data_IF_213578102228
#
_entry.id   IF_213578102228
#
_cell.length_a   1.000
_cell.length_b   1.000
_cell.length_c   1.000
_cell.angle_alpha   90.00
_cell.angle_beta   90.00
_cell.angle_gamma   90.00
#
_symmetry.space_group_name_H-M   'P 1'
#
loop_
_entity.id
_entity.type
_entity.pdbx_description
1 polymer ?
#
# COMPACT_ATOMS: atom_id res chain seq x y z
N UNK A 1 -6.04 7.39 -17.03
CA UNK A 1 -5.28 7.58 -15.74
C UNK A 1 -3.58 6.31 -15.38
N UNK A 2 -2.73 6.93 -15.14
CA UNK A 2 -1.66 6.37 -15.11
C UNK A 2 -1.55 5.25 -14.43
N UNK A 3 -0.85 3.85 -14.28
CA UNK A 3 -0.92 3.07 -13.35
C UNK A 3 0.34 3.65 -12.47
N UNK A 4 0.84 2.79 -11.33
CA UNK A 4 1.67 3.54 -10.44
C UNK A 4 2.62 3.26 -10.91
N UNK A 5 3.77 3.31 -10.82
CA UNK A 5 5.31 2.67 -11.14
C UNK A 5 5.56 1.89 -9.57
N UNK A 6 5.68 1.13 -9.65
CA UNK A 6 6.74 -0.01 -8.32
C UNK A 6 7.61 -1.14 -8.69
N UNK A 7 8.82 -1.22 -7.91
CA UNK A 7 9.65 -2.20 -7.76
C UNK A 7 9.26 -3.41 -8.09
N UNK A 8 9.74 -4.50 -8.58
CA UNK A 8 9.51 -5.77 -8.42
C UNK A 8 8.88 -6.60 -7.41
N UNK A 9 10.03 -5.80 -6.04
CA UNK A 9 9.02 -6.69 -4.80
C UNK A 9 8.24 -5.98 -4.41
N UNK A 10 7.81 -5.06 -4.58
CA UNK A 10 6.18 -4.43 -4.20
C UNK A 10 5.44 -5.12 -5.16
N UNK A 11 5.88 -5.16 -6.37
CA UNK A 11 4.59 -5.76 -7.04
C UNK A 11 4.11 -7.62 -6.35
N UNK A 12 5.36 -8.16 -6.19
CA UNK A 12 5.40 -9.50 -5.94
C UNK A 12 4.57 -9.66 -4.69
N UNK A 13 4.88 -8.23 -3.53
CA UNK A 13 3.82 -8.25 -2.51
C UNK A 13 2.46 -7.91 -2.35
N UNK A 14 2.32 -6.97 -3.04
CA UNK A 14 0.71 -6.58 -3.73
C UNK A 14 0.29 -7.84 -4.67
N UNK A 15 1.14 -8.43 -5.15
CA UNK A 15 -0.02 -9.75 -5.78
C UNK A 15 -0.12 -11.36 -4.75
N UNK A 16 0.60 -11.09 -3.63
CA UNK A 16 0.47 -12.08 -2.69
C UNK A 16 -0.33 -11.71 -1.39
N UNK A 17 -0.45 -10.59 -1.92
CA UNK A 17 -1.32 -9.90 -0.44
C UNK A 17 -3.36 -9.91 -0.81
N UNK A 18 -3.41 -11.05 0.74
CA UNK A 18 -4.83 -11.78 0.53
C UNK A 18 -6.01 -10.58 0.57
N UNK A 19 -7.30 -10.88 -0.29
CA UNK A 19 -8.62 -9.85 -0.82
C UNK A 19 -8.98 -9.27 1.03
N UNK A 20 -8.55 -9.87 1.96
CA UNK A 20 -9.33 -9.34 3.21
C UNK A 20 -7.90 -8.46 3.58
N UNK A 21 -7.27 -8.49 3.16
CA UNK A 21 -6.16 -7.17 3.59
C UNK A 21 -6.21 -6.30 2.73
N UNK A 22 -6.47 -6.82 1.66
CA UNK A 22 -6.63 -5.48 0.63
C UNK A 22 -7.99 -4.18 1.50
N UNK A 23 -9.15 -5.02 1.73
CA UNK A 23 -10.18 -4.47 1.97
C UNK A 23 -9.72 -3.67 3.63
N UNK A 24 -9.24 -4.50 4.43
CA UNK A 24 -8.72 -3.70 5.59
C UNK A 24 -7.86 -2.62 5.53
N UNK A 25 -6.80 -2.83 4.18
CA UNK A 25 -6.00 -1.40 4.61
C UNK A 25 -6.81 -0.45 3.78
N UNK A 26 -7.71 -0.32 2.71
CA UNK A 26 -8.62 0.36 2.46
C UNK A 26 -9.17 1.30 2.85
N UNK A 27 -10.10 0.26 4.03
CA UNK A 27 -10.55 1.23 5.34
C UNK A 27 -9.64 1.94 6.22
N UNK A 28 -8.22 1.23 6.08
CA UNK A 28 -7.16 2.05 7.44
C UNK A 28 -6.76 3.62 6.69
N UNK A 29 -6.61 3.39 5.16
CA UNK A 29 -6.32 4.80 4.78
C UNK A 29 -7.49 5.81 4.48
N UNK A 30 -8.81 5.43 4.39
CA UNK A 30 -10.25 5.79 4.55
C UNK A 30 -10.22 6.06 5.82
N UNK A 31 -9.97 5.92 6.73
CA UNK A 31 -10.13 6.17 7.83
C UNK A 31 -8.31 6.66 8.89
N UNK A 32 -7.77 6.71 7.93
CA UNK A 32 -6.40 7.30 8.81
C UNK A 32 -6.18 7.05 10.21
N UNK A 33 -6.13 6.15 11.03
CA UNK A 33 -5.68 5.96 12.26
C UNK A 33 -4.64 5.74 12.17
N UNK A 34 -3.49 5.03 11.53
CA UNK A 34 -2.10 5.04 11.68
C UNK A 34 -0.99 6.00 10.63
N UNK A 35 -1.81 7.25 10.12
CA UNK A 35 -0.63 8.23 9.22
C UNK A 35 -0.58 9.62 9.73
N UNK A 36 0.29 10.21 10.24
CA UNK A 36 0.27 11.74 10.65
C UNK A 36 -0.43 12.66 9.99
N UNK A 37 -0.82 13.62 10.78
CA UNK A 37 -1.47 14.54 9.82
C UNK A 37 -0.42 15.36 8.48
N UNK A 38 0.54 14.64 8.23
CA UNK A 38 1.82 15.19 6.74
C UNK A 38 1.30 13.97 5.98
N UNK A 39 1.14 13.01 6.02
CA UNK A 39 0.64 11.71 5.61
C UNK A 39 1.82 10.36 5.42
N UNK A 40 2.65 10.58 6.63
CA UNK A 40 3.76 9.81 6.80
C UNK A 40 3.14 8.81 8.00
N UNK A 41 3.65 7.45 7.57
CA UNK A 41 3.45 6.66 8.05
C UNK A 41 3.61 6.45 9.62
N UNK A 42 3.00 6.44 10.84
CA UNK A 42 2.91 6.27 12.12
C UNK A 42 3.21 4.52 12.95
N UNK A 43 2.53 3.97 12.16
CA UNK A 43 2.59 2.57 12.63
C UNK A 43 2.78 1.86 11.22
N UNK A 44 3.86 0.73 11.74
CA UNK A 44 4.07 -0.39 10.39
C UNK A 44 2.84 -1.24 9.74
N UNK A 45 1.76 -1.35 9.21
CA UNK A 45 1.07 -1.91 8.85
C UNK A 45 1.26 -3.48 8.62
N UNK A 46 2.27 -3.84 8.09
CA UNK A 46 2.87 -4.76 8.17
C UNK A 46 4.03 -5.34 8.62
N UNK A 47 3.74 -6.89 9.50
CA UNK A 47 4.70 -7.56 10.19
C UNK A 47 5.37 -8.41 9.98
N UNK A 48 5.84 -8.13 8.58
CA UNK A 48 6.60 -9.62 8.04
C UNK A 48 6.54 -9.54 6.21
N UNK A 49 6.49 -10.37 5.87
CA UNK A 49 6.55 -10.63 3.95
C UNK A 49 5.65 -9.28 3.71
N UNK A 50 5.03 -8.71 3.85
CA UNK A 50 4.52 -7.52 3.07
C UNK A 50 5.47 -6.24 3.78
N UNK A 51 6.36 -6.45 4.57
CA UNK A 51 6.44 -5.16 5.18
C UNK A 51 7.50 -4.18 3.86
N UNK A 52 7.75 -4.53 3.02
CA UNK A 52 8.69 -3.59 1.97
C UNK A 52 7.07 -2.90 0.89
N UNK A 53 5.93 -3.13 1.58
CA UNK A 53 4.33 -2.01 1.33
C UNK A 53 4.53 -0.82 1.84
N UNK A 54 5.55 -1.10 3.49
CA UNK A 54 5.75 0.09 4.10
C UNK A 54 6.45 1.61 3.02
N UNK A 55 7.20 1.06 2.36
CA UNK A 55 8.08 1.72 1.64
C UNK A 55 7.21 2.83 0.47
N UNK A 56 6.10 2.22 0.24
CA UNK A 56 4.85 2.99 -0.57
C UNK A 56 4.54 4.40 0.81
N UNK A 57 4.31 5.48 0.07
CA UNK A 57 3.25 6.60 0.38
C UNK A 57 1.99 6.28 0.60
N UNK A 58 1.01 6.36 1.20
CA UNK A 58 0.13 6.02 1.35
C UNK A 58 -0.77 6.24 0.08
N UNK A 59 -0.96 7.11 -0.29
CA UNK A 59 -1.69 7.98 -1.59
C UNK A 59 -1.07 6.88 -2.46
N UNK A 60 0.25 6.02 -2.93
CA UNK A 60 0.49 5.64 -3.55
C UNK A 60 0.20 4.57 -3.69
N UNK A 61 0.15 3.55 -2.56
CA UNK A 61 -0.45 2.67 -1.97
C UNK A 61 -2.09 2.24 -2.52
N UNK A 62 -2.57 3.11 -2.03
CA UNK A 62 -4.05 3.54 -2.69
C UNK A 62 -4.58 3.46 -4.13
N UNK A 63 -3.53 4.30 -4.62
CA UNK A 63 -3.48 4.29 -6.01
C UNK A 63 -3.23 3.15 -6.73
N UNK A 64 -2.43 2.15 -6.63
CA UNK A 64 -2.13 0.77 -6.95
C UNK A 64 -3.05 0.02 -6.43
N UNK A 65 -4.26 0.20 -5.26
CA UNK A 65 -5.29 -0.32 -5.53
C UNK A 65 -6.10 0.20 -6.41
N UNK A 66 -6.71 1.45 -6.96
CA UNK A 66 -8.02 1.77 -7.14
C UNK A 66 -7.21 1.34 -8.59
N UNK A 67 -5.78 1.58 -9.42
CA UNK A 67 -6.03 2.09 -10.43
C UNK A 67 -4.79 1.26 -11.21
N UNK A 68 -4.34 0.26 -10.14
CA UNK A 68 -3.57 -0.56 -10.85
C UNK A 68 -2.05 0.40 -10.84
N UNK A 69 -1.02 -0.82 -10.91
CA UNK A 69 0.71 -0.64 -11.24
C UNK A 69 1.22 -1.57 -12.13
N UNK A 70 2.52 -0.71 -12.11
CA UNK A 70 3.02 -1.61 -13.33
C UNK A 70 4.59 -1.29 -13.04
N UNK A 71 5.67 -2.65 -13.32
CA UNK A 71 6.60 -2.56 -12.55
C UNK A 71 7.59 -2.16 -13.73
N UNK A 72 8.33 -1.04 -13.03
CA UNK A 72 9.66 -0.56 -13.34
C UNK A 72 11.40 -1.01 -13.25
#
# INVERSE_FOLDING_TARGET
MYKVKVSKEIADALDKMPIDNWNKQFNLISHCKGFSGNGICMSTNYKDEFKILNELQPLDFARCLIVGYEVT
#
